data_IF_954649215606
#
_entry.id   IF_954649215606
#
_cell.length_a   1.000
_cell.length_b   1.000
_cell.length_c   1.000
_cell.angle_alpha   90.00
_cell.angle_beta   90.00
_cell.angle_gamma   90.00
#
_symmetry.space_group_name_H-M   'P 1'
#
loop_
_entity.id
_entity.type
_entity.pdbx_description
1 polymer ?
#
# COMPACT_ATOMS: atom_id res chain seq x y z
N UNK A 1 4.79 -3.19 -0.18
CA UNK A 1 4.38 -1.83 1.02
C UNK A 1 3.55 -0.66 -0.03
N UNK A 2 2.61 -0.11 0.68
CA UNK A 2 2.06 0.91 -0.17
C UNK A 2 3.02 2.27 -0.18
N UNK A 3 3.13 2.10 -1.36
CA UNK A 3 3.82 3.77 -1.63
C UNK A 3 2.84 5.27 -1.92
N UNK A 4 2.62 5.95 -1.32
CA UNK A 4 1.82 7.36 -1.69
C UNK A 4 2.18 7.75 -3.25
N UNK A 5 1.13 8.50 -4.25
CA UNK A 5 1.14 9.00 -5.51
C UNK A 5 2.23 9.92 -5.47
N UNK A 6 2.01 10.96 -4.29
CA UNK A 6 3.22 11.54 -4.13
C UNK A 6 4.28 11.47 -3.72
N UNK A 7 4.87 10.74 -2.96
CA UNK A 7 5.64 9.67 -2.98
C UNK A 7 6.71 9.38 -4.49
N UNK A 8 5.54 8.00 -5.03
CA UNK A 8 6.17 7.83 -6.45
C UNK A 8 7.09 8.74 -7.69
N UNK A 9 6.18 10.09 -7.27
CA UNK A 9 6.29 11.09 -8.07
C UNK A 9 7.72 11.48 -7.76
N UNK A 10 7.52 11.72 -6.39
CA UNK A 10 8.98 12.72 -5.80
C UNK A 10 10.19 12.21 -5.81
N UNK A 11 9.71 10.43 -5.88
CA UNK A 11 10.86 9.48 -5.92
C UNK A 11 11.46 9.03 -7.63
N UNK A 12 11.13 9.51 -8.34
CA UNK A 12 10.87 9.32 -9.49
C UNK A 12 11.06 7.57 -9.48
N UNK A 13 9.82 6.50 -9.17
CA UNK A 13 9.96 5.34 -8.98
C UNK A 13 9.24 4.50 -10.18
N UNK A 14 9.66 5.26 -11.36
CA UNK A 14 9.44 4.62 -12.77
C UNK A 14 9.78 3.39 -13.14
N UNK A 15 10.54 2.99 -12.80
CA UNK A 15 11.49 1.65 -12.75
C UNK A 15 11.22 0.52 -11.88
N UNK A 16 10.15 1.19 -10.53
CA UNK A 16 9.84 0.10 -9.65
C UNK A 16 8.41 -0.73 -10.10
N UNK A 17 8.45 -1.54 -9.72
CA UNK A 17 7.16 -2.72 -9.63
C UNK A 17 6.23 -2.62 -8.77
N UNK A 18 4.80 -2.25 -9.06
CA UNK A 18 3.95 -2.79 -7.72
C UNK A 18 2.80 -3.19 -8.21
N UNK A 19 2.42 -3.86 -7.26
CA UNK A 19 1.20 -5.56 -7.91
C UNK A 19 0.05 -4.62 -8.19
N UNK A 20 -1.11 -5.41 -8.42
CA UNK A 20 -2.26 -4.88 -8.80
C UNK A 20 -3.12 -4.45 -7.96
N UNK A 21 -2.52 -4.38 -6.43
CA UNK A 21 -3.20 -3.53 -5.16
C UNK A 21 -2.47 -2.26 -4.80
N UNK A 22 -1.31 -1.72 -5.94
CA UNK A 22 -0.48 -0.91 -5.99
C UNK A 22 0.93 -1.27 -4.55
N UNK A 23 1.16 -2.00 -4.33
CA UNK A 23 1.67 -2.51 -3.49
C UNK A 23 3.45 -2.79 -4.08
N UNK A 24 4.48 -1.68 -3.46
CA UNK A 24 5.97 -1.73 -3.83
C UNK A 24 6.51 -3.43 -3.93
N UNK A 25 7.18 -3.48 -4.74
CA UNK A 25 7.19 -5.30 -4.69
C UNK A 25 9.17 -5.43 -5.58
N UNK A 26 9.49 -6.20 -4.49
CA UNK A 26 11.21 -6.38 -4.90
C UNK A 26 11.37 -7.96 -5.21
N UNK A 27 10.55 -8.53 -5.90
CA UNK A 27 10.95 -9.82 -5.77
C UNK A 27 12.15 -10.67 -5.40
N UNK A 28 12.18 -10.41 -3.78
CA UNK A 28 13.45 -11.25 -3.17
C UNK A 28 14.75 -10.63 -3.84
N UNK A 29 14.84 -9.58 -4.49
CA UNK A 29 15.70 -9.29 -4.92
C UNK A 29 16.69 -8.16 -4.21
N UNK A 30 17.56 -8.36 -3.74
CA UNK A 30 18.10 -7.41 -2.69
C UNK A 30 18.66 -6.31 -3.43
N UNK A 31 18.69 -6.55 -4.44
CA UNK A 31 19.31 -5.36 -5.37
C UNK A 31 18.50 -4.26 -5.85
N UNK A 32 17.21 -4.85 -6.12
CA UNK A 32 16.01 -3.64 -6.24
C UNK A 32 16.08 -2.98 -5.22
N UNK A 33 15.88 -3.38 -3.78
CA UNK A 33 15.87 -2.92 -2.17
C UNK A 33 17.29 -1.94 -1.83
N UNK A 34 18.54 -2.25 -2.68
CA UNK A 34 19.49 -1.29 -2.70
C UNK A 34 19.03 0.24 -3.61
N UNK A 35 18.71 0.01 -4.34
CA UNK A 35 18.05 1.16 -5.19
C UNK A 35 17.41 1.76 -4.79
N UNK A 36 16.21 1.29 -4.89
CA UNK A 36 15.25 2.18 -3.64
C UNK A 36 15.60 3.09 -2.98
N UNK A 37 16.36 2.39 -1.87
CA UNK A 37 16.95 3.22 -0.54
C UNK A 37 17.80 4.42 -1.12
N UNK A 38 18.84 3.97 -2.06
CA UNK A 38 19.51 5.26 -2.95
C UNK A 38 18.48 6.14 -3.59
N UNK A 39 17.65 5.92 -3.97
CA UNK A 39 16.77 7.10 -3.98
C UNK A 39 15.53 7.93 -3.28
N UNK A 40 15.40 6.93 -1.69
CA UNK A 40 15.20 7.97 -0.76
C UNK A 40 16.37 8.71 -0.53
N UNK A 41 17.63 7.99 -0.23
CA UNK A 41 18.42 8.91 0.66
C UNK A 41 19.16 10.25 -0.90
N UNK A 42 18.74 10.13 -1.82
CA UNK A 42 19.33 11.15 -2.63
C UNK A 42 18.21 12.08 -2.27
N UNK A 43 17.12 12.41 -1.93
CA UNK A 43 15.83 13.20 -1.46
C UNK A 43 16.44 13.98 -0.70
N UNK A 44 17.07 13.39 0.27
CA UNK A 44 17.77 13.68 1.67
C UNK A 44 18.29 14.63 1.30
N UNK A 45 18.78 15.27 2.56
CA UNK A 45 19.63 16.38 2.88
C UNK A 45 21.24 15.71 3.97
N UNK A 46 21.89 14.54 3.35
CA UNK A 46 22.46 13.70 4.10
C UNK A 46 24.00 14.38 4.35
N UNK A 47 24.29 15.31 3.80
CA UNK A 47 25.44 16.08 3.91
C UNK A 47 25.77 17.17 5.50
N UNK A 48 24.19 17.43 5.71
CA UNK A 48 23.86 18.35 6.74
C UNK A 48 23.50 17.26 8.01
N UNK A 49 22.88 16.14 7.35
CA UNK A 49 21.96 15.24 8.44
C UNK A 49 22.54 13.85 7.86
N UNK A 50 23.60 13.45 8.30
CA UNK A 50 24.10 12.01 7.77
C UNK A 50 23.20 10.67 8.72
N UNK A 51 22.36 11.28 10.22
CA UNK A 51 21.65 10.60 10.78
C UNK A 51 20.68 9.92 9.87
N UNK A 52 19.92 10.59 9.01
CA UNK A 52 18.55 10.48 8.62
C UNK A 52 19.07 9.06 7.28
N UNK A 53 20.39 9.45 6.99
CA UNK A 53 20.60 8.15 6.47
C UNK A 53 19.65 6.80 6.17
N UNK A 54 18.81 6.47 5.83
CA UNK A 54 18.62 5.17 5.55
C UNK A 54 19.38 3.65 5.13
N UNK A 55 19.22 2.95 5.83
CA UNK A 55 19.94 1.81 5.76
C UNK A 55 19.52 0.58 5.25
N UNK A 56 20.34 -0.10 4.12
CA UNK A 56 19.49 -0.70 3.06
C UNK A 56 18.91 -2.26 4.31
N UNK A 57 19.66 -2.67 4.76
CA UNK A 57 19.23 -4.05 5.77
C UNK A 57 18.62 -3.27 6.64
N UNK A 58 17.57 -2.02 7.35
CA UNK A 58 16.66 -1.75 8.21
C UNK A 58 15.31 -1.77 6.85
N UNK A 59 15.36 -1.18 5.82
CA UNK A 59 14.34 -0.90 5.05
C UNK A 59 14.28 -2.26 4.73
N UNK A 60 15.07 -3.30 4.40
CA UNK A 60 14.74 -4.58 3.82
C UNK A 60 14.07 -5.24 5.05
N UNK A 61 14.66 -5.23 5.97
CA UNK A 61 13.59 -5.74 7.17
C UNK A 61 12.16 -5.26 7.45
N UNK A 62 12.03 -3.90 7.51
CA UNK A 62 10.69 -3.63 7.15
C UNK A 62 9.88 -4.11 5.80
N UNK A 63 10.55 -4.21 4.64
CA UNK A 63 9.59 -4.47 3.99
C UNK A 63 9.18 -6.32 3.83
N UNK A 64 9.98 -7.42 4.54
CA UNK A 64 10.16 -8.33 4.93
C UNK A 64 9.10 -9.05 5.55
N UNK A 65 8.79 -7.37 7.10
CA UNK A 65 7.78 -7.60 8.10
C UNK A 65 6.51 -7.28 7.20
N UNK A 66 6.59 -6.21 5.91
CA UNK A 66 5.33 -6.08 5.20
C UNK A 66 4.77 -7.36 4.23
N UNK A 67 5.44 -8.43 4.06
CA UNK A 67 5.04 -9.65 3.33
C UNK A 67 4.99 -10.55 4.70
N UNK A 68 5.70 -10.63 5.37
CA UNK A 68 4.78 -11.58 6.32
C UNK A 68 3.51 -11.10 6.97
N UNK A 69 3.28 -10.10 6.78
CA UNK A 69 1.93 -9.33 7.69
C UNK A 69 0.87 -9.40 6.41
N UNK A 70 1.36 -9.64 5.21
CA UNK A 70 0.39 -10.14 3.95
C UNK A 70 -0.16 -11.59 4.08
N UNK A 71 1.10 -11.85 4.33
CA UNK A 71 0.99 -13.63 4.06
C UNK A 71 0.21 -14.07 5.55
N UNK A 72 0.42 -13.43 6.40
CA UNK A 72 -0.79 -13.92 7.20
C UNK A 72 -2.14 -13.77 7.39
N UNK A 73 -3.10 -12.51 6.21
CA UNK A 73 -4.20 -12.85 6.18
C UNK A 73 -4.02 -13.18 5.14
N UNK A 74 -3.37 -13.70 4.25
CA UNK A 74 -3.57 -14.69 3.13
C UNK A 74 -4.14 -15.95 3.89
N UNK A 75 -2.98 -16.48 4.98
CA UNK A 75 -3.09 -17.74 5.72
C UNK A 75 -4.63 -17.91 6.50
N UNK A 76 -4.58 -16.31 7.23
CA UNK A 76 -6.29 -16.48 7.87
C UNK A 76 -7.48 -16.86 7.29
N UNK A 77 -7.34 -16.02 5.85
CA UNK A 77 -8.24 -16.53 4.99
C UNK A 77 -8.06 -18.08 4.61
N UNK A 78 -7.42 -18.72 4.57
CA UNK A 78 -7.55 -19.71 3.61
C UNK A 78 -7.91 -20.77 4.78
N UNK A 79 -7.32 -20.65 6.18
CA UNK A 79 -7.90 -21.54 7.49
C UNK A 79 -9.33 -20.75 7.63
N UNK A 80 -9.68 -20.30 7.13
CA UNK A 80 -11.34 -19.96 7.40
C UNK A 80 -12.21 -20.40 6.23
N UNK A 81 -11.85 -20.92 5.25
CA UNK A 81 -12.02 -21.72 4.20
C UNK A 81 -13.06 -20.65 3.61
N UNK A 82 -12.99 -19.11 3.66
CA UNK A 82 -14.19 -18.37 3.49
C UNK A 82 -14.21 -16.91 2.17
N UNK A 83 -14.14 -18.06 1.34
CA UNK A 83 -13.95 -17.17 -0.41
C UNK A 83 -14.64 -15.47 -0.10
N UNK A 84 -15.30 -15.35 1.00
CA UNK A 84 -16.51 -14.49 0.97
C UNK A 84 -16.32 -13.49 2.01
N UNK A 85 -14.67 -13.60 3.06
CA UNK A 85 -15.02 -12.75 4.16
C UNK A 85 -14.55 -11.60 3.91
N UNK A 86 -14.21 -10.97 2.21
CA UNK A 86 -13.57 -9.94 2.10
C UNK A 86 -15.29 -9.26 1.74
N UNK A 87 -16.15 -10.12 1.12
CA UNK A 87 -17.81 -9.55 0.16
C UNK A 87 -18.30 -8.98 1.51
N UNK A 88 -18.08 -10.39 2.89
CA UNK A 88 -18.82 -9.85 4.38
C UNK A 88 -17.98 -8.97 4.82
N UNK A 89 -16.80 -8.56 4.84
CA UNK A 89 -16.46 -7.39 5.17
C UNK A 89 -17.23 -6.06 4.65
N UNK A 90 -16.87 -5.68 3.26
CA UNK A 90 -17.72 -4.72 2.95
C UNK A 90 -18.85 -4.71 2.84
N UNK A 91 -19.99 -5.59 3.22
CA UNK A 91 -21.02 -5.27 3.73
C UNK A 91 -21.27 -5.46 4.81
N UNK A 92 -20.91 -5.54 5.62
CA UNK A 92 -20.85 -5.45 7.38
C UNK A 92 -20.28 -3.51 7.40
N UNK A 93 -19.15 -3.27 6.71
CA UNK A 93 -18.62 -1.35 7.00
C UNK A 93 -20.08 -0.97 5.91
N UNK A 94 -20.62 -1.07 5.13
CA UNK A 94 -21.86 -0.68 4.31
C UNK A 94 -23.08 -0.46 4.99
N UNK A 95 -23.18 -1.65 5.86
CA UNK A 95 -24.09 -1.34 6.93
C UNK A 95 -23.82 -0.88 8.24
N UNK A 96 -23.17 -0.50 8.48
CA UNK A 96 -22.74 0.05 9.93
C UNK A 96 -22.08 1.53 9.32
N UNK A 97 -21.70 1.79 8.60
CA UNK A 97 -20.80 3.44 8.15
C UNK A 97 -21.82 4.15 7.32
N UNK A 98 -22.89 3.47 6.32
CA UNK A 98 -23.38 3.63 5.12
C UNK A 98 -23.02 3.78 3.77
N UNK A 99 -23.23 3.50 2.46
CA UNK A 99 -21.99 2.65 1.61
C UNK A 99 -21.97 3.77 1.07
N UNK A 100 -21.86 5.35 1.12
CA UNK A 100 -21.55 6.58 0.37
C UNK A 100 -20.30 6.69 1.05
N UNK A 101 -20.01 6.68 2.43
CA UNK A 101 -19.09 6.93 2.81
C UNK A 101 -17.95 5.75 2.65
N UNK A 102 -18.35 4.48 2.68
CA UNK A 102 -17.65 3.43 2.22
C UNK A 102 -16.68 3.68 1.25
N UNK A 103 -17.68 3.65 -0.20
CA UNK A 103 -17.32 3.75 -1.58
C UNK A 103 -16.24 5.05 -1.72
N UNK A 104 -16.65 6.51 -1.25
CA UNK A 104 -16.18 7.32 -0.88
C UNK A 104 -14.12 7.46 -0.13
N UNK A 105 -14.01 6.38 0.29
CA UNK A 105 -13.09 5.73 1.46
C UNK A 105 -12.30 5.22 0.71
N UNK A 106 -12.68 4.25 -0.19
CA UNK A 106 -12.16 3.06 -1.08
C UNK A 106 -11.38 4.03 -2.44
N UNK A 107 -12.47 5.34 -2.68
CA UNK A 107 -12.21 6.24 -3.77
C UNK A 107 -10.51 6.79 -3.45
N UNK A 108 -10.65 6.98 -2.32
CA UNK A 108 -9.95 8.54 -1.74
C UNK A 108 -8.45 7.17 -1.53
N UNK A 109 -8.39 6.34 -0.81
CA UNK A 109 -7.32 4.90 -0.65
C UNK A 109 -6.80 4.87 -2.17
N UNK A 110 -7.28 4.27 -3.10
CA UNK A 110 -6.89 4.16 -4.42
C UNK A 110 -6.53 5.35 -4.88
N UNK A 111 -6.81 6.70 -4.86
CA UNK A 111 -6.73 7.91 -5.15
C UNK A 111 -4.83 8.54 -4.59
N UNK A 112 -5.00 8.35 -3.52
CA UNK A 112 -3.49 8.00 -2.47
C UNK A 112 -2.65 7.10 -2.92
N UNK A 113 -2.71 6.12 -3.08
CA UNK A 113 -2.23 4.91 -2.89
C UNK A 113 -2.45 3.88 -3.97
N UNK A 114 -2.56 4.35 -5.23
CA UNK A 114 -3.05 3.75 -6.45
C UNK A 114 -2.17 2.29 -6.88
N UNK A 115 -3.16 1.72 -7.63
CA UNK A 115 -2.08 0.40 -8.21
C UNK A 115 -2.06 1.03 -9.55
N UNK A 116 -0.93 0.23 -10.10
CA UNK A 116 0.11 0.82 -11.45
C UNK A 116 -0.72 1.20 -12.44
N UNK A 117 -1.87 0.52 -12.94
CA UNK A 117 -3.05 0.91 -13.99
C UNK A 117 -3.36 2.33 -14.22
N UNK A 118 -3.94 2.70 -12.57
CA UNK A 118 -4.61 3.97 -12.10
C UNK A 118 -3.66 4.89 -12.16
N UNK A 119 -2.51 4.60 -11.12
CA UNK A 119 -1.37 5.57 -11.47
C UNK A 119 -0.78 6.27 -12.35
N UNK A 120 -0.94 5.24 -14.02
CA UNK A 120 -0.21 5.68 -15.15
C UNK A 120 -1.51 6.18 -15.80
N UNK A 121 -3.03 6.41 -14.98
CA UNK A 121 -4.12 6.85 -15.57
C UNK A 121 -4.70 5.99 -16.75
N UNK A 122 -4.58 5.16 -16.99
CA UNK A 122 -4.70 3.49 -17.69
C UNK A 122 -6.11 3.51 -17.35
N UNK A 123 -6.65 3.61 -16.49
CA UNK A 123 -7.93 3.57 -16.10
C UNK A 123 -8.33 4.22 -14.69
N UNK A 124 -9.89 4.67 -14.87
CA UNK A 124 -10.38 5.29 -13.84
C UNK A 124 -10.78 4.73 -12.67
N UNK A 125 -10.30 5.63 -11.74
CA UNK A 125 -10.51 5.27 -10.32
C UNK A 125 -11.87 4.19 -9.76
N UNK A 126 -13.22 4.36 -10.64
CA UNK A 126 -14.29 3.94 -10.03
C UNK A 126 -14.42 2.89 -11.08
N UNK A 127 -13.77 2.84 -12.81
CA UNK A 127 -13.56 1.65 -13.04
C UNK A 127 -12.75 0.50 -12.64
N UNK A 128 -11.92 1.02 -12.05
CA UNK A 128 -10.90 0.19 -11.58
C UNK A 128 -11.44 -0.69 -10.33
N UNK A 129 -12.37 -0.22 -10.07
CA UNK A 129 -13.20 -0.73 -8.11
C UNK A 129 -14.24 -2.07 -8.40
N UNK A 130 -14.48 -1.36 -9.44
CA UNK A 130 -16.01 -2.44 -10.08
C UNK A 130 -15.04 -3.78 -11.03
N UNK A 131 -13.39 -3.80 -11.45
CA UNK A 131 -13.32 -4.54 -12.35
C UNK A 131 -13.23 -5.83 -11.16
N UNK A 132 -12.87 -7.14 -11.97
CA UNK A 132 -12.94 -8.55 -10.94
C UNK A 132 -10.94 -8.37 -11.01
N UNK A 133 -10.40 -9.36 -10.16
CA UNK A 133 -9.54 -9.52 -9.78
C UNK A 133 -9.39 -10.89 -9.57
N UNK A 134 -9.19 -11.90 -10.01
CA UNK A 134 -9.05 -13.42 -9.86
C UNK A 134 -10.61 -13.63 -9.19
N UNK A 135 -11.68 -13.06 -10.19
CA UNK A 135 -13.17 -13.71 -9.68
C UNK A 135 -13.60 -11.90 -8.53
N UNK A 136 -12.42 -11.54 -7.60
CA UNK A 136 -13.36 -10.98 -6.91
C UNK A 136 -13.45 -9.90 -7.29
N UNK A 137 -14.85 -8.44 -7.30
CA UNK A 137 -14.08 -7.52 -7.56
C UNK A 137 -12.83 -6.69 -6.64
N UNK A 138 -12.65 -5.47 -6.90
CA UNK A 138 -11.29 -4.92 -6.51
C UNK A 138 -12.05 -4.02 -5.42
N UNK A 139 -12.85 -3.44 -5.35
CA UNK A 139 -13.50 -2.92 -4.00
C UNK A 139 -13.91 -3.71 -2.77
N UNK A 140 -14.47 -5.23 -3.38
CA UNK A 140 -14.05 -5.97 -1.89
C UNK A 140 -12.74 -6.21 -1.46
N UNK A 141 -11.56 -6.40 -2.05
CA UNK A 141 -10.31 -6.86 -1.83
C UNK A 141 -9.88 -5.56 -1.68
N UNK A 142 -9.79 -4.20 -1.65
CA UNK A 142 -9.22 -3.01 -1.55
C UNK A 142 -9.34 -2.67 -0.20
N UNK A 143 -10.51 -3.28 0.29
CA UNK A 143 -10.71 -2.49 2.13
C UNK A 143 -9.34 -3.20 3.21
N UNK A 144 -8.98 -4.51 2.40
CA UNK A 144 -7.62 -5.08 3.36
C UNK A 144 -6.85 -4.01 2.59
N UNK A 145 -6.45 -2.86 2.26
CA UNK A 145 -5.52 -2.49 1.83
C UNK A 145 -5.70 -1.07 3.18
N UNK A 146 -6.73 -0.76 3.84
CA UNK A 146 -6.77 -0.30 5.19
C UNK A 146 -5.79 -0.98 6.37
N UNK A 147 -6.16 -2.38 6.43
CA UNK A 147 -5.40 -2.99 7.38
C UNK A 147 -3.87 -2.68 7.15
N UNK A 148 -3.69 -2.94 6.35
CA UNK A 148 -1.97 -2.81 5.96
C UNK A 148 -1.38 -1.59 6.14
N UNK A 149 -2.10 -0.54 5.75
CA UNK A 149 -1.61 0.62 6.03
C UNK A 149 -1.63 1.31 7.42
N UNK A 150 -2.61 0.64 8.20
CA UNK A 150 -2.44 0.84 9.47
C UNK A 150 -1.32 0.52 10.29
N UNK A 151 -1.46 -0.90 9.93
CA UNK A 151 -0.27 -1.71 10.51
C UNK A 151 0.92 -1.26 10.63
N UNK A 152 1.20 -0.44 9.18
CA UNK A 152 2.30 0.09 8.63
C UNK A 152 2.93 1.32 9.60
N UNK A 153 1.57 2.46 9.52
CA UNK A 153 1.67 3.57 10.22
C UNK A 153 1.73 3.15 12.04
N UNK A 154 1.04 2.18 12.48
CA UNK A 154 1.28 1.70 14.08
C UNK A 154 2.81 1.36 14.17
N UNK A 155 3.09 1.03 13.15
CA UNK A 155 5.08 -0.10 13.59
C UNK A 155 6.04 0.73 13.33
N UNK A 156 6.48 1.05 15.06
CA UNK A 156 7.57 1.87 15.06
C UNK A 156 9.01 1.56 13.92
N UNK A 157 9.03 0.32 13.43
CA UNK A 157 9.91 0.18 12.79
C UNK A 157 10.01 0.84 11.23
N UNK A 158 8.81 0.76 11.23
CA UNK A 158 8.56 1.88 9.68
C UNK A 158 8.70 3.47 9.89
N UNK A 159 8.88 4.18 10.89
CA UNK A 159 8.82 5.88 10.72
C UNK A 159 9.91 6.26 10.23
N UNK A 160 10.85 5.85 9.99
CA UNK A 160 12.13 6.39 9.02
C UNK A 160 11.34 6.41 7.53
N UNK A 161 10.00 5.72 7.46
CA UNK A 161 9.73 5.91 6.06
C UNK A 161 7.89 6.55 5.50
N UNK A 162 7.80 7.37 6.95
CA UNK A 162 6.53 7.53 7.14
C UNK A 162 5.93 8.30 5.74
N UNK A 163 6.89 8.89 5.32
CA UNK A 163 6.32 9.45 4.19
C UNK A 163 6.18 9.00 2.93
N UNK A 164 6.44 8.00 3.00
CA UNK A 164 5.56 6.86 1.91
C UNK A 164 4.26 6.29 1.65
N UNK A 165 3.76 6.45 3.29
CA UNK A 165 2.70 5.60 3.82
C UNK A 165 1.67 6.36 4.56
N UNK A 166 1.96 7.35 5.20
CA UNK A 166 0.83 8.36 5.67
C UNK A 166 -0.04 8.36 5.67
N UNK A 167 -1.32 7.64 6.86
CA UNK A 167 -2.48 8.00 6.44
C UNK A 167 -3.27 8.87 7.27
N UNK A 168 -3.14 9.64 7.79
CA UNK A 168 -3.35 11.31 8.10
C UNK A 168 -4.25 12.08 6.88
N UNK A 169 -3.48 11.73 5.77
CA UNK A 169 -4.30 12.00 4.43
C UNK A 169 -5.74 11.52 4.06
N UNK A 170 -6.30 10.32 4.95
CA UNK A 170 -7.13 9.83 4.60
C UNK A 170 -8.09 10.09 6.10
N UNK A 171 -8.15 10.44 6.92
CA UNK A 171 -8.44 11.07 8.11
C UNK A 171 -9.03 12.01 7.90
N UNK A 172 -8.87 13.09 7.07
CA UNK A 172 -9.53 14.24 7.22
C UNK A 172 -10.74 14.20 6.18
N UNK A 173 -11.37 13.47 5.62
CA UNK A 173 -12.42 12.88 5.06
C UNK A 173 -13.81 13.51 5.66
#
# INVERSE_FOLDING_TARGET
MKISRDARSNLNLEDFEFDNRGNLQFEGEIYKVRKFVQHLNEKKDLINFPEMAIKVGHFNGSALLFEINNHLLDKYREEKNEENLNKELFKYLKKNLGEEKVDKALEKLVEEYPPNKVYKDKIDIKKFLEQKSNGIKNKHRFQEEFINLWLANTNPSFSSYIELFDDDVLEKN
#
